data_IF_091881575041
#
_entry.id   IF_091881575041
#
_cell.length_a   1.000
_cell.length_b   1.000
_cell.length_c   1.000
_cell.angle_alpha   90.00
_cell.angle_beta   90.00
_cell.angle_gamma   90.00
#
_symmetry.space_group_name_H-M   'P 1'
#
loop_
_entity.id
_entity.type
_entity.pdbx_description
1 polymer ?
#
# COMPACT_ATOMS: atom_id res chain seq x y z
N UNK A 1 23.97 7.47 20.25
CA UNK A 1 23.20 8.10 20.26
C UNK A 1 21.98 7.30 19.75
N UNK A 2 20.66 7.77 20.25
CA UNK A 2 19.73 7.30 19.51
C UNK A 2 18.69 7.93 19.30
N UNK A 3 18.39 7.62 17.89
CA UNK A 3 17.83 8.12 17.11
C UNK A 3 15.92 7.34 16.84
N UNK A 4 14.83 8.27 17.19
CA UNK A 4 13.49 7.52 16.80
C UNK A 4 13.42 7.65 15.42
N UNK A 5 12.55 7.04 14.93
CA UNK A 5 12.29 6.68 13.66
C UNK A 5 10.50 7.33 13.48
N UNK A 6 10.02 8.51 13.13
CA UNK A 6 9.18 8.46 12.78
C UNK A 6 8.44 9.82 11.56
N UNK A 7 7.77 9.61 11.01
CA UNK A 7 7.27 10.15 9.89
C UNK A 7 5.75 10.30 9.70
N UNK A 8 5.35 11.57 9.15
CA UNK A 8 3.51 11.44 9.38
C UNK A 8 2.93 11.14 10.54
N UNK A 9 3.54 11.14 11.68
CA UNK A 9 2.73 10.71 12.70
C UNK A 9 2.82 9.41 12.95
N UNK A 10 4.02 8.53 12.06
CA UNK A 10 3.83 6.99 12.37
C UNK A 10 5.69 6.51 12.88
N UNK A 11 5.29 5.54 13.79
CA UNK A 11 6.77 5.43 14.81
C UNK A 11 7.13 3.97 13.69
N UNK A 12 8.16 4.29 13.21
CA UNK A 12 8.98 2.72 13.00
C UNK A 12 9.88 2.59 13.89
N UNK A 13 10.29 3.00 15.03
CA UNK A 13 10.94 2.07 15.81
C UNK A 13 12.19 3.46 15.85
N UNK A 14 13.48 2.66 16.60
CA UNK A 14 14.34 3.82 16.59
C UNK A 14 16.19 3.03 16.20
N UNK A 15 17.05 3.35 15.58
CA UNK A 15 18.00 3.69 15.61
C UNK A 15 19.44 4.17 16.48
N UNK A 16 19.85 3.27 16.63
CA UNK A 16 21.38 3.56 17.88
C UNK A 16 22.12 3.79 16.54
N UNK A 17 23.17 5.07 16.88
CA UNK A 17 24.43 4.91 16.21
C UNK A 17 25.88 4.76 17.55
N UNK A 18 26.92 3.79 17.89
CA UNK A 18 27.51 3.48 18.33
C UNK A 18 28.64 4.02 18.29
N UNK A 19 29.59 4.53 19.27
CA UNK A 19 30.58 5.26 19.55
C UNK A 19 32.20 4.99 18.55
N UNK A 20 31.84 3.65 17.64
CA UNK A 20 32.46 3.53 16.66
C UNK A 20 32.29 3.91 15.68
N UNK A 21 30.95 4.57 15.28
CA UNK A 21 30.53 4.60 13.53
C UNK A 21 29.57 3.35 13.09
N UNK A 22 29.40 2.13 14.05
CA UNK A 22 28.25 1.61 13.40
C UNK A 22 26.64 2.26 13.81
N UNK A 23 25.76 1.81 13.60
CA UNK A 23 25.00 1.67 13.01
C UNK A 23 23.68 0.14 13.30
N UNK A 24 23.34 0.34 14.38
CA UNK A 24 22.30 -0.80 14.76
C UNK A 24 20.76 -0.53 14.52
N UNK A 25 20.07 -1.27 13.45
CA UNK A 25 18.99 -1.01 13.30
C UNK A 25 17.76 -2.12 13.72
N UNK A 26 18.36 -2.84 14.79
CA UNK A 26 17.22 -4.06 15.43
C UNK A 26 16.14 -3.57 16.30
N UNK A 27 16.24 -2.05 16.39
CA UNK A 27 15.03 -1.87 16.86
C UNK A 27 13.56 -1.03 15.81
N UNK A 28 14.53 -1.27 14.63
CA UNK A 28 13.64 -0.62 13.21
C UNK A 28 12.19 -1.70 13.23
N UNK A 29 11.25 -0.88 13.05
CA UNK A 29 9.94 -1.96 13.26
C UNK A 29 9.36 -1.53 11.92
N UNK A 30 9.20 -2.57 11.31
CA UNK A 30 7.85 -2.69 9.85
C UNK A 30 8.25 -2.56 8.65
N UNK A 31 9.64 -1.65 8.36
CA UNK A 31 10.73 -1.34 7.37
C UNK A 31 11.69 -2.03 7.29
N UNK A 32 12.57 -2.13 6.14
CA UNK A 32 13.63 -2.47 5.67
C UNK A 32 14.71 -1.72 6.65
N UNK A 33 16.26 -2.19 6.78
CA UNK A 33 17.14 -1.74 7.09
C UNK A 33 17.55 -0.24 6.47
N UNK A 34 17.26 -0.58 5.42
CA UNK A 34 17.51 0.68 4.26
C UNK A 34 16.67 1.58 4.67
N UNK A 35 15.28 1.56 5.71
CA UNK A 35 14.39 2.77 6.26
C UNK A 35 13.37 3.09 4.78
N UNK A 36 13.38 2.35 4.17
CA UNK A 36 12.39 2.93 2.83
C UNK A 36 11.01 2.54 3.19
N UNK A 37 10.17 3.02 2.88
CA UNK A 37 9.03 2.63 3.27
C UNK A 37 8.26 1.76 1.73
N UNK A 38 7.64 1.21 1.70
CA UNK A 38 7.29 0.08 0.73
C UNK A 38 5.55 -0.27 0.52
N UNK A 39 4.93 0.90 -0.04
CA UNK A 39 3.35 0.72 -0.17
C UNK A 39 2.67 -0.25 -0.90
N UNK A 40 3.54 -0.74 -1.88
CA UNK A 40 3.03 -1.99 -2.52
C UNK A 40 3.49 -3.03 -2.71
N UNK A 41 2.57 -4.21 -3.28
CA UNK A 41 2.24 -5.70 -2.90
C UNK A 41 2.30 -5.66 -1.39
N UNK A 42 1.61 -7.43 -1.16
CA UNK A 42 0.85 -7.58 -0.04
C UNK A 42 1.34 -7.71 1.20
N UNK A 43 2.75 -8.13 1.28
CA UNK A 43 4.16 -7.98 1.99
C UNK A 43 4.68 -6.37 2.07
N UNK A 44 4.55 -5.20 0.89
CA UNK A 44 4.97 -3.90 1.20
C UNK A 44 6.71 -4.28 0.63
N UNK A 45 6.90 -4.58 -1.02
CA UNK A 45 8.21 -5.20 -0.86
C UNK A 45 8.97 -4.31 -2.05
N UNK A 46 7.33 -3.30 -2.83
CA UNK A 46 8.35 -2.46 -3.73
C UNK A 46 7.54 -0.81 -3.44
N UNK A 47 9.26 -0.11 -3.73
CA UNK A 47 8.76 1.06 -3.07
C UNK A 47 8.01 2.54 -4.01
N UNK A 48 7.85 1.93 -5.20
CA UNK A 48 7.27 2.66 -6.20
C UNK A 48 6.44 2.33 -7.03
N UNK A 49 5.47 2.88 -7.67
CA UNK A 49 4.62 2.36 -8.70
C UNK A 49 5.09 1.73 -9.77
N UNK A 50 6.45 2.28 -10.43
CA UNK A 50 6.98 1.96 -11.28
C UNK A 50 7.60 0.54 -11.03
N UNK A 51 7.92 -0.25 -9.71
CA UNK A 51 8.74 -1.48 -9.60
C UNK A 51 7.20 -2.10 -9.31
N UNK A 52 6.26 -1.70 -8.83
CA UNK A 52 5.05 -2.41 -9.12
C UNK A 52 4.35 -3.09 -10.33
N UNK A 53 4.48 -1.88 -11.24
CA UNK A 53 3.76 -2.22 -12.66
C UNK A 53 4.70 -2.96 -13.53
N UNK A 54 6.35 -3.11 -13.17
CA UNK A 54 7.22 -3.95 -13.88
C UNK A 54 7.10 -4.86 -13.68
N UNK A 55 7.44 -5.26 -12.08
CA UNK A 55 6.72 -6.60 -11.40
C UNK A 55 5.66 -7.41 -11.87
N UNK A 56 4.70 -6.63 -12.35
CA UNK A 56 3.10 -6.83 -12.37
C UNK A 56 3.09 -7.72 -14.07
N UNK A 57 3.68 -6.96 -15.08
CA UNK A 57 4.16 -7.18 -16.40
C UNK A 57 4.52 -8.28 -16.26
N UNK A 58 5.71 -8.73 -15.73
CA UNK A 58 6.62 -9.73 -15.79
C UNK A 58 5.59 -11.03 -14.73
N UNK A 59 5.09 -10.92 -13.60
CA UNK A 59 4.78 -12.15 -13.25
C UNK A 59 3.22 -12.34 -13.81
N UNK A 60 2.53 -11.68 -14.09
CA UNK A 60 1.14 -11.70 -14.01
C UNK A 60 0.51 -11.51 -15.76
N UNK A 61 1.54 -11.05 -16.56
CA UNK A 61 1.40 -10.54 -18.09
C UNK A 61 2.48 -11.69 -18.93
N UNK A 62 3.56 -11.96 -18.50
CA UNK A 62 4.74 -12.41 -19.21
C UNK A 62 5.42 -11.65 -19.84
N UNK A 63 5.76 -10.41 -19.26
CA UNK A 63 6.29 -9.33 -20.57
C UNK A 63 7.36 -9.01 -19.61
N UNK A 64 8.85 -8.62 -20.42
CA UNK A 64 10.12 -8.08 -19.58
C UNK A 64 10.03 -6.26 -20.36
N UNK A 65 10.29 -5.57 -19.37
CA UNK A 65 10.96 -4.50 -19.61
C UNK A 65 12.58 -4.70 -20.11
N UNK A 66 12.65 -3.73 -21.05
CA UNK A 66 13.86 -3.31 -21.52
C UNK A 66 15.17 -3.19 -20.67
N UNK A 67 14.38 -2.73 -19.46
CA UNK A 67 15.60 -2.02 -18.18
C UNK A 67 15.92 -3.66 -17.64
N UNK A 68 15.09 -4.74 -17.32
CA UNK A 68 15.50 -5.78 -17.08
C UNK A 68 16.18 -6.54 -17.77
N UNK A 69 16.15 -6.45 -19.47
CA UNK A 69 16.94 -7.27 -20.61
C UNK A 69 17.84 -6.75 -20.62
N UNK A 70 18.13 -5.20 -20.44
CA UNK A 70 19.73 -4.90 -20.25
C UNK A 70 20.37 -4.70 -19.27
N UNK A 71 19.88 -5.18 -17.86
CA UNK A 71 20.54 -5.29 -16.76
C UNK A 71 21.11 -6.45 -16.76
N UNK A 72 20.12 -7.12 -17.38
CA UNK A 72 20.91 -9.12 -18.18
C UNK A 72 22.26 -8.90 -18.42
N UNK A 73 21.79 -8.00 -19.55
CA UNK A 73 22.88 -8.08 -20.57
C UNK A 73 24.01 -7.51 -20.34
N UNK A 74 23.87 -6.53 -19.31
CA UNK A 74 25.09 -6.09 -18.60
C UNK A 74 25.82 -6.55 -17.37
N UNK A 75 25.54 -7.98 -16.68
CA UNK A 75 25.55 -8.74 -15.96
C UNK A 75 25.21 -8.22 -14.16
N UNK A 76 24.18 -7.06 -14.48
CA UNK A 76 23.74 -6.55 -13.05
C UNK A 76 22.83 -7.00 -12.37
N UNK A 77 22.21 -7.83 -13.49
CA UNK A 77 20.79 -8.60 -13.28
C UNK A 77 20.80 -10.01 -13.44
N UNK A 78 20.50 -11.32 -12.30
CA UNK A 78 20.42 -12.23 -12.86
C UNK A 78 19.39 -13.14 -13.44
N UNK A 79 19.80 -13.26 -14.26
CA UNK A 79 18.79 -13.72 -15.45
C UNK A 79 17.40 -14.82 -15.03
N UNK A 80 17.66 -15.73 -13.96
CA UNK A 80 17.42 -16.72 -13.52
C UNK A 80 15.76 -16.83 -13.41
N UNK A 81 15.10 -15.53 -12.42
CA UNK A 81 13.66 -15.13 -12.42
C UNK A 81 12.88 -15.32 -13.70
N UNK A 82 13.92 -14.50 -14.42
CA UNK A 82 12.94 -14.06 -15.85
C UNK A 82 13.22 -15.06 -16.70
N UNK A 83 14.49 -15.65 -16.78
CA UNK A 83 14.32 -17.08 -17.52
C UNK A 83 15.71 -17.41 -18.54
N UNK A 84 16.07 -18.45 -19.06
CA UNK A 84 16.87 -18.87 -19.10
C UNK A 84 17.95 -18.71 -21.11
N UNK A 85 17.41 -17.79 -21.02
CA UNK A 85 17.57 -17.11 -23.10
C UNK A 85 18.45 -16.27 -23.22
N UNK A 86 19.03 -15.30 -23.91
CA UNK A 86 20.06 -14.56 -24.45
C UNK A 86 19.06 -13.44 -23.79
N UNK A 87 20.30 -12.16 -23.47
CA UNK A 87 19.82 -11.35 -22.80
C UNK A 87 18.87 -10.78 -23.67
N UNK A 88 18.33 -10.49 -24.83
CA UNK A 88 17.77 -9.93 -25.66
C UNK A 88 16.66 -10.68 -25.68
N UNK A 89 15.94 -11.85 -25.11
CA UNK A 89 14.97 -12.63 -25.19
C UNK A 89 14.56 -13.63 -24.12
N UNK A 90 14.98 -13.05 -22.71
CA UNK A 90 15.50 -13.59 -21.35
C UNK A 90 14.72 -15.55 -21.26
N UNK A 91 13.19 -14.58 -21.63
CA UNK A 91 12.03 -15.85 -21.05
C UNK A 91 11.96 -16.61 -22.63
N UNK A 92 12.45 -16.67 -23.70
CA UNK A 92 12.00 -17.50 -24.98
C UNK A 92 10.81 -17.48 -25.55
N UNK A 93 10.30 -16.45 -25.27
CA UNK A 93 9.24 -16.54 -26.22
C UNK A 93 9.18 -16.06 -27.83
N UNK A 94 10.37 -15.84 -27.96
CA UNK A 94 10.52 -15.21 -29.53
C UNK A 94 10.44 -13.92 -29.49
N UNK A 95 9.81 -13.04 -28.70
CA UNK A 95 10.03 -11.36 -28.57
C UNK A 95 10.94 -10.92 -27.97
N UNK A 96 11.90 -9.68 -28.42
CA UNK A 96 12.64 -8.90 -27.95
C UNK A 96 12.22 -7.62 -27.84
N UNK A 97 12.56 -7.03 -26.65
CA UNK A 97 12.21 -5.26 -26.39
C UNK A 97 11.04 -5.12 -26.05
N UNK A 98 10.45 -6.02 -25.38
CA UNK A 98 8.54 -6.07 -25.21
C UNK A 98 8.20 -4.71 -24.73
N UNK A 99 9.00 -4.29 -23.19
CA UNK A 99 8.31 -3.43 -22.61
C UNK A 99 9.49 -1.99 -22.50
N UNK A 100 9.22 -0.88 -23.46
CA UNK A 100 10.50 0.19 -23.21
C UNK A 100 9.97 1.02 -22.08
N UNK A 101 11.29 1.78 -21.81
CA UNK A 101 10.79 2.78 -20.57
C UNK A 101 9.70 3.66 -20.80
N UNK A 102 9.83 4.50 -22.20
CA UNK A 102 8.47 5.27 -22.42
C UNK A 102 6.86 4.40 -22.02
N UNK A 103 6.30 3.23 -22.38
CA UNK A 103 5.46 2.31 -22.30
C UNK A 103 5.14 2.08 -20.57
N UNK A 104 6.17 1.90 -20.18
CA UNK A 104 6.36 1.64 -18.61
C UNK A 104 6.03 3.08 -17.81
N UNK A 105 6.15 4.29 -18.22
CA UNK A 105 6.09 5.56 -17.59
C UNK A 105 4.33 5.90 -18.09
N UNK A 106 3.96 5.47 -19.42
CA UNK A 106 2.64 5.72 -19.78
C UNK A 106 1.87 4.88 -18.49
N UNK A 107 2.05 3.97 -18.32
CA UNK A 107 1.68 2.91 -17.58
C UNK A 107 1.83 3.35 -16.03
N UNK A 108 2.88 3.68 -15.62
CA UNK A 108 2.98 4.79 -14.47
C UNK A 108 1.57 5.80 -14.45
N UNK A 109 1.79 6.44 -15.58
CA UNK A 109 1.11 7.80 -15.65
C UNK A 109 -0.58 7.68 -15.70
N UNK A 110 -1.05 6.45 -16.32
CA UNK A 110 -2.30 6.09 -16.38
C UNK A 110 -2.78 5.97 -14.67
N UNK A 111 -2.07 5.22 -13.76
CA UNK A 111 -2.32 4.68 -12.77
C UNK A 111 -2.12 5.68 -11.48
N UNK A 112 -0.96 6.56 -12.16
CA UNK A 112 -1.36 7.90 -10.90
C UNK A 112 -2.39 8.90 -10.78
N UNK A 113 -2.89 8.59 -11.51
CA UNK A 113 -3.87 9.43 -12.64
C UNK A 113 -5.67 9.14 -11.98
N UNK A 114 -5.54 7.55 -11.72
CA UNK A 114 -6.95 6.99 -11.47
C UNK A 114 -7.60 7.80 -10.11
N UNK A 115 -8.73 7.95 -9.86
CA UNK A 115 -9.40 8.79 -9.23
C UNK A 115 -9.06 8.18 -7.64
N UNK A 116 -9.04 9.02 -6.97
CA UNK A 116 -8.68 8.81 -4.91
C UNK A 116 -10.84 8.14 -4.52
N UNK A 117 -10.25 7.05 -3.70
CA UNK A 117 -10.81 6.18 -3.49
C UNK A 117 -12.00 7.52 -2.11
N UNK A 118 -13.34 6.94 -1.58
CA UNK A 118 -13.99 8.48 -0.48
C UNK A 118 -14.59 7.84 0.57
N UNK A 119 -15.09 8.25 1.41
CA UNK A 119 -15.55 8.02 2.40
C UNK A 119 -17.44 8.48 2.40
N UNK A 120 -18.05 7.23 1.78
CA UNK A 120 -19.32 7.43 1.98
C UNK A 120 -20.48 7.23 3.01
N UNK A 121 -20.71 7.99 3.58
CA UNK A 121 -21.63 7.70 4.74
C UNK A 121 -23.14 7.78 4.21
N UNK A 122 -23.55 6.70 4.99
CA UNK A 122 -24.97 6.25 4.89
C UNK A 122 -26.13 7.53 5.25
N UNK A 123 -27.08 7.33 4.22
CA UNK A 123 -28.58 8.61 4.33
C UNK A 123 -29.16 7.98 4.92
N UNK A 124 -29.58 6.99 5.41
CA UNK A 124 -30.65 7.01 6.60
C UNK A 124 -30.04 7.63 7.80
N UNK A 125 -30.78 8.25 8.65
CA UNK A 125 -30.46 8.70 9.62
C UNK A 125 -30.53 7.82 10.94
N UNK A 126 -31.01 6.00 10.75
CA UNK A 126 -30.85 5.59 11.68
C UNK A 126 -29.49 4.93 11.74
N UNK A 127 -28.97 4.46 10.20
CA UNK A 127 -27.47 4.04 9.96
C UNK A 127 -26.99 5.35 9.98
N UNK A 128 -26.69 6.67 9.87
CA UNK A 128 -25.67 7.90 10.39
C UNK A 128 -25.34 7.87 11.57
N UNK A 129 -26.36 7.43 12.66
CA UNK A 129 -25.89 7.56 14.02
C UNK A 129 -24.84 6.11 14.38
N UNK A 130 -25.48 5.11 13.60
CA UNK A 130 -24.47 3.71 13.84
C UNK A 130 -23.13 4.05 12.89
N UNK A 131 -23.11 5.00 11.64
CA UNK A 131 -22.09 4.98 10.88
C UNK A 131 -20.87 5.86 11.83
N UNK A 132 -21.80 7.04 12.81
CA UNK A 132 -20.84 7.42 13.73
C UNK A 132 -20.50 6.99 14.67
N UNK A 133 -20.81 6.05 15.39
CA UNK A 133 -20.29 5.26 16.44
C UNK A 133 -19.41 4.29 16.01
N UNK A 134 -19.88 3.52 15.03
CA UNK A 134 -18.88 2.90 14.79
C UNK A 134 -17.86 3.37 13.91
N UNK A 135 -17.63 4.77 13.50
CA UNK A 135 -16.38 5.53 13.60
C UNK A 135 -15.46 5.32 14.93
N UNK A 136 -16.17 5.90 15.78
CA UNK A 136 -15.88 5.94 17.47
C UNK A 136 -14.90 4.82 17.83
N UNK A 137 -16.01 3.94 18.16
CA UNK A 137 -15.42 1.65 17.91
C UNK A 137 -14.39 1.70 17.24
N UNK A 138 -13.68 2.18 15.96
CA UNK A 138 -13.05 1.73 15.41
C UNK A 138 -11.69 1.89 15.75
N UNK A 139 -12.01 3.24 16.83
CA UNK A 139 -11.02 3.80 17.13
C UNK A 139 -10.30 3.13 18.71
N UNK A 140 -11.44 3.39 19.75
CA UNK A 140 -11.69 2.99 20.95
C UNK A 140 -11.06 1.15 21.18
N UNK A 141 -11.81 0.40 20.19
CA UNK A 141 -11.24 -1.08 19.99
C UNK A 141 -9.84 -1.48 19.30
N UNK A 142 -9.25 -0.06 18.90
CA UNK A 142 -7.56 -0.16 18.58
C UNK A 142 -7.22 -0.34 16.84
N UNK A 143 -8.42 -0.73 16.82
CA UNK A 143 -7.71 -0.43 14.79
C UNK A 143 -7.06 0.49 13.96
N UNK A 144 -7.51 1.39 14.18
CA UNK A 144 -6.48 2.57 14.10
C UNK A 144 -5.13 2.94 14.86
N UNK A 145 -4.84 1.91 15.17
CA UNK A 145 -3.14 2.12 15.90
C UNK A 145 -2.20 1.50 14.21
N UNK A 146 -3.32 0.49 13.45
CA UNK A 146 -2.57 0.02 12.21
C UNK A 146 -2.81 0.98 11.36
N UNK A 147 -4.48 0.47 11.27
CA UNK A 147 -5.09 1.25 10.17
C UNK A 147 -5.53 2.82 9.93
N UNK A 148 -4.28 3.82 10.49
CA UNK A 148 -3.98 4.86 10.89
C UNK A 148 -5.38 5.59 9.46
N UNK A 149 -6.34 6.15 9.99
CA UNK A 149 -7.41 7.08 9.16
C UNK A 149 -6.95 7.91 8.00
N UNK A 150 -5.81 9.13 8.37
CA UNK A 150 -5.39 10.25 7.44
C UNK A 150 -4.23 10.44 7.82
N UNK A 151 -3.52 10.37 6.57
CA UNK A 151 -1.96 10.80 6.58
C UNK A 151 -1.68 12.19 5.33
N UNK A 152 -0.84 12.77 6.46
CA UNK A 152 -0.83 14.28 5.83
C UNK A 152 0.15 14.23 4.56
N UNK A 153 0.43 14.60 3.06
CA UNK A 153 0.99 14.89 2.16
C UNK A 153 1.15 16.28 1.81
N UNK A 154 2.47 16.51 1.91
CA UNK A 154 3.31 17.88 1.39
C UNK A 154 3.33 18.10 0.36
N UNK A 155 3.89 17.01 -1.00
CA UNK A 155 4.50 17.37 -2.03
C UNK A 155 3.27 16.59 -2.76
N UNK A 156 2.21 16.72 -3.95
CA UNK A 156 1.62 15.22 -4.38
C UNK A 156 1.96 15.54 -5.67
N UNK A 157 3.55 16.02 -5.91
CA UNK A 157 4.01 16.02 -7.38
C UNK A 157 4.96 14.44 -7.36
N UNK A 158 4.63 13.20 -8.02
CA UNK A 158 5.39 12.24 -8.51
C UNK A 158 5.81 12.11 -9.81
N UNK A 159 6.96 11.80 -10.00
CA UNK A 159 7.79 11.72 -11.11
C UNK A 159 7.63 10.41 -11.46
N UNK A 160 6.90 9.86 -12.44
CA UNK A 160 6.17 8.62 -13.38
C UNK A 160 7.67 7.86 -13.63
N UNK A 161 8.69 8.48 -13.81
CA UNK A 161 9.31 7.41 -14.27
C UNK A 161 10.39 7.17 -12.81
N UNK A 162 10.66 7.46 -11.33
CA UNK A 162 10.92 6.50 -10.69
C UNK A 162 11.20 5.58 -10.46
N UNK A 163 12.94 4.91 -10.34
CA UNK A 163 13.92 5.90 -9.70
C UNK A 163 14.25 7.03 -11.30
N UNK A 164 14.95 8.01 -10.48
CA UNK A 164 15.19 8.82 -11.82
C UNK A 164 15.87 8.42 -12.54
N UNK A 165 15.66 8.50 -14.36
CA UNK A 165 16.24 8.12 -15.13
C UNK A 165 17.34 9.71 -15.19
N UNK A 166 18.79 9.89 -15.03
CA UNK A 166 19.62 10.99 -15.31
C UNK A 166 19.41 12.21 -16.30
N UNK A 167 18.99 11.26 -17.67
CA UNK A 167 19.51 11.58 -18.95
C UNK A 167 18.33 12.16 -19.85
N UNK A 168 17.15 12.04 -18.72
CA UNK A 168 15.85 12.20 -19.02
C UNK A 168 14.98 13.42 -18.59
N UNK A 169 14.24 14.54 -18.89
CA UNK A 169 13.56 15.13 -18.25
C UNK A 169 11.95 14.76 -17.46
N UNK A 170 12.22 15.29 -16.52
CA UNK A 170 11.21 15.26 -15.58
C UNK A 170 9.76 14.59 -16.21
N UNK A 171 8.74 13.72 -16.19
CA UNK A 171 7.04 13.12 -16.32
C UNK A 171 6.75 13.71 -14.68
N UNK A 172 6.47 14.69 -14.74
CA UNK A 172 6.00 14.95 -13.13
C UNK A 172 4.13 14.90 -13.61
N UNK A 173 3.36 14.22 -12.52
CA UNK A 173 2.35 14.08 -12.56
C UNK A 173 1.76 15.04 -10.91
N UNK A 174 0.97 16.08 -10.97
CA UNK A 174 0.53 16.39 -9.97
C UNK A 174 -0.52 15.71 -9.60
N UNK A 175 -0.88 15.10 -8.60
CA UNK A 175 -1.46 13.60 -8.30
C UNK A 175 -3.12 14.50 -7.54
N UNK A 176 -3.02 15.81 -7.53
CA UNK A 176 -4.19 16.40 -6.46
C UNK A 176 -4.27 17.07 -7.38
N UNK A 177 -4.09 17.48 -8.56
CA UNK A 177 -4.61 18.11 -9.90
C UNK A 177 -5.25 17.31 -11.07
N UNK A 178 -4.06 16.53 -11.46
CA UNK A 178 -4.24 15.57 -12.93
C UNK A 178 -4.96 14.80 -12.81
N UNK A 179 -5.57 14.25 -13.91
CA UNK A 179 -6.55 12.81 -14.05
C UNK A 179 -7.71 12.97 -13.23
N UNK A 180 -8.38 11.81 -13.05
CA UNK A 180 -9.81 11.83 -13.03
C UNK A 180 -10.27 11.65 -11.69
N UNK A 181 -11.22 12.76 -10.95
CA UNK A 181 -11.56 12.73 -9.95
C UNK A 181 -12.53 11.64 -9.12
N UNK A 182 -13.00 11.56 -7.99
CA UNK A 182 -12.43 12.71 -7.04
C UNK A 182 -10.75 12.44 -7.02
N UNK A 183 -10.52 13.40 -6.22
CA UNK A 183 -9.17 14.05 -5.27
C UNK A 183 -8.93 13.80 -3.95
N UNK A 184 -7.54 13.93 -3.51
CA UNK A 184 -7.43 14.49 -2.36
C UNK A 184 -7.56 15.77 -1.38
N UNK A 185 -8.11 15.50 -0.20
CA UNK A 185 -8.53 17.04 0.18
C UNK A 185 -7.63 17.64 0.65
N UNK A 186 -7.58 19.20 0.28
CA UNK A 186 -6.52 20.42 0.26
C UNK A 186 -6.65 20.75 1.74
N UNK A 187 -5.80 20.52 2.60
CA UNK A 187 -6.13 20.83 3.91
C UNK A 187 -5.35 22.32 4.22
N UNK A 188 -6.72 23.25 4.32
CA UNK A 188 -6.23 24.95 4.34
C UNK A 188 -5.84 25.30 5.54
N UNK A 189 -4.84 26.26 5.92
CA UNK A 189 -4.30 26.52 7.26
C UNK A 189 -3.61 27.52 7.14
N UNK A 190 -2.28 27.46 6.27
CA UNK A 190 -0.75 27.91 6.35
C UNK A 190 -0.37 28.67 4.87
N UNK A 191 0.71 28.71 5.02
CA UNK A 191 1.79 29.30 3.78
C UNK A 191 1.67 28.41 2.42
N UNK A 192 1.21 27.09 3.07
CA UNK A 192 1.58 26.04 1.76
C UNK A 192 0.61 24.93 1.89
N UNK A 193 -0.24 24.40 0.35
CA UNK A 193 -0.84 23.56 1.05
C UNK A 193 -0.57 22.00 1.35
N UNK A 194 -0.58 21.56 2.25
CA UNK A 194 -0.84 20.09 2.36
C UNK A 194 -2.29 19.41 1.71
N UNK A 195 -2.20 17.70 1.81
CA UNK A 195 -3.41 16.82 1.51
C UNK A 195 -3.64 16.18 2.45
N UNK A 196 -4.69 16.21 2.68
CA UNK A 196 -5.14 14.96 3.45
C UNK A 196 -5.63 13.62 2.77
N UNK A 197 -4.64 12.54 3.19
CA UNK A 197 -4.85 11.34 2.51
C UNK A 197 -5.56 10.08 3.91
N UNK A 198 -7.00 10.05 3.11
CA UNK A 198 -7.83 9.14 3.95
C UNK A 198 -7.71 7.67 4.05
N UNK A 199 -6.32 7.17 3.92
CA UNK A 199 -6.21 5.86 2.89
C UNK A 199 -6.54 4.70 4.40
N UNK A 200 -6.75 5.08 5.84
CA UNK A 200 -6.58 3.96 6.68
C UNK A 200 -5.66 3.23 7.07
N UNK A 201 -4.26 3.17 6.33
CA UNK A 201 -3.48 2.87 6.46
C UNK A 201 -1.64 3.52 7.32
N UNK A 202 -0.96 2.54 8.35
CA UNK A 202 0.27 3.66 8.57
C UNK A 202 1.66 3.38 7.77
N UNK A 203 1.45 2.45 6.72
CA UNK A 203 2.31 1.61 5.35
C UNK A 203 3.16 1.30 6.28
N UNK A 204 2.77 0.35 7.39
CA UNK A 204 3.96 -0.45 8.25
C UNK A 204 3.67 -1.74 7.61
N UNK A 205 4.54 -2.49 8.10
CA UNK A 205 4.51 -4.19 8.12
C UNK A 205 4.27 -4.61 9.62
N UNK A 206 3.13 -5.79 9.69
CA UNK A 206 2.73 -6.52 10.73
C UNK A 206 2.65 -7.77 11.21
N UNK A 207 3.45 -8.56 11.95
CA UNK A 207 2.88 -9.50 12.12
C UNK A 207 1.33 -10.03 12.61
N UNK A 208 0.31 -10.77 11.38
CA UNK A 208 -0.78 -11.00 11.20
C UNK A 208 -0.82 -12.77 12.26
N UNK A 209 0.31 -12.79 12.55
CA UNK A 209 -0.11 -14.25 13.15
C UNK A 209 0.50 -15.99 12.40
N UNK A 210 0.58 -16.33 12.49
CA UNK A 210 0.60 -18.05 12.15
C UNK A 210 -0.64 -18.36 10.91
N UNK A 211 -1.83 -18.19 11.58
CA UNK A 211 -2.93 -19.02 10.99
C UNK A 211 -3.28 -18.19 9.92
N UNK A 212 -2.56 -16.78 9.06
CA UNK A 212 -2.33 -16.12 8.11
C UNK A 212 -0.99 -15.78 7.55
N UNK A 213 -0.16 -16.78 8.17
CA UNK A 213 1.29 -16.94 7.23
C UNK A 213 1.26 -17.48 5.87
N UNK A 214 1.79 -17.01 4.91
CA UNK A 214 2.21 -17.50 3.50
C UNK A 214 2.53 -19.13 3.91
N UNK A 215 2.64 -20.43 2.76
CA UNK A 215 3.86 -21.46 3.06
C UNK A 215 5.15 -21.06 2.95
N UNK A 216 5.49 -19.88 2.62
CA UNK A 216 7.41 -19.29 2.52
C UNK A 216 7.82 -17.48 2.63
N UNK A 217 8.33 -16.97 3.16
CA UNK A 217 8.88 -15.73 3.51
C UNK A 217 8.81 -15.22 1.93
N UNK A 218 9.09 -14.04 1.54
CA UNK A 218 9.10 -13.33 0.35
C UNK A 218 10.38 -12.62 0.49
N UNK A 219 11.28 -13.27 -0.08
CA UNK A 219 12.65 -12.57 0.46
C UNK A 219 13.17 -12.81 1.69
N UNK A 220 13.48 -11.36 2.48
CA UNK A 220 13.62 -11.48 3.74
C UNK A 220 12.53 -11.05 4.97
N UNK A 221 11.28 -11.08 3.82
CA UNK A 221 10.20 -10.55 4.62
C UNK A 221 9.80 -12.16 5.13
N UNK A 222 9.11 -11.92 6.58
CA UNK A 222 8.85 -13.23 7.11
C UNK A 222 7.26 -13.67 6.72
N UNK A 223 7.18 -15.03 7.09
CA UNK A 223 5.46 -15.43 6.11
C UNK A 223 4.66 -14.77 6.46
N UNK A 224 4.22 -14.87 7.67
CA UNK A 224 3.32 -14.13 8.77
C UNK A 224 3.28 -12.49 8.85
N UNK A 225 4.19 -12.19 7.88
CA UNK A 225 4.33 -10.38 8.04
C UNK A 225 4.00 -9.94 6.65
N UNK A 226 2.80 -9.18 6.76
CA UNK A 226 2.01 -8.33 6.13
C UNK A 226 1.84 -6.84 5.97
N UNK A 227 1.99 -6.12 5.02
CA UNK A 227 2.17 -4.50 4.49
C UNK A 227 0.39 -4.21 5.47
N UNK A 228 0.04 -3.27 6.29
CA UNK A 228 -1.34 -3.11 6.37
C UNK A 228 -2.00 -2.61 5.25
N UNK A 229 -3.00 -3.17 5.01
CA UNK A 229 -3.61 -2.82 3.87
C UNK A 229 -3.95 -1.95 3.51
N UNK A 230 -4.53 -0.70 2.70
CA UNK A 230 -4.85 0.45 3.24
C UNK A 230 -6.82 0.10 2.96
N UNK A 231 -7.57 0.40 3.81
CA UNK A 231 -9.07 0.41 3.68
C UNK A 231 -10.01 1.42 3.22
N UNK A 232 -9.36 2.44 2.43
CA UNK A 232 -9.96 3.01 1.49
C UNK A 232 -10.51 2.49 0.24
N UNK A 233 -11.49 2.58 -0.19
CA UNK A 233 -12.53 1.53 -1.05
C UNK A 233 -12.91 0.30 -0.69
N UNK A 234 -12.74 -0.39 0.34
CA UNK A 234 -12.66 -1.62 1.15
C UNK A 234 -14.20 -2.14 0.60
N UNK A 235 -15.24 -1.23 0.41
CA UNK A 235 -16.80 -1.39 0.27
C UNK A 235 -16.33 -2.79 -1.05
N UNK A 236 -15.73 -2.45 -1.72
CA UNK A 236 -15.88 -3.04 -3.37
C UNK A 236 -14.55 -3.80 -3.69
N UNK A 237 -13.89 -4.55 -2.68
CA UNK A 237 -12.83 -5.24 -2.82
C UNK A 237 -13.10 -6.46 -2.19
N UNK A 238 -14.40 -6.81 -1.86
CA UNK A 238 -14.17 -8.29 -1.91
C UNK A 238 -14.01 -9.80 -2.19
N UNK A 239 -13.29 -10.87 -2.13
CA UNK A 239 -13.20 -10.55 -0.55
C UNK A 239 -12.15 -10.49 -0.01
N UNK A 240 -11.96 -10.67 1.34
CA UNK A 240 -10.32 -10.02 1.77
C UNK A 240 -9.73 -11.10 2.30
N UNK A 241 -8.36 -10.38 2.82
CA UNK A 241 -7.18 -11.16 3.42
C UNK A 241 -6.43 -11.10 2.54
N UNK A 242 -5.21 -11.60 2.48
CA UNK A 242 -4.27 -12.05 1.03
C UNK A 242 -3.83 -13.08 0.03
N UNK A 243 -5.04 -13.75 0.87
CA UNK A 243 -5.63 -15.41 0.13
C UNK A 243 -7.24 -15.10 -0.86
N UNK A 244 -7.50 -14.11 0.14
CA UNK A 244 -9.62 -14.07 -0.18
C UNK A 244 -10.19 -15.03 -0.01
N UNK A 245 -9.89 -15.47 1.76
CA UNK A 245 -10.44 -16.32 2.61
C UNK A 245 -11.44 -15.72 2.99
N UNK A 246 -11.44 -14.69 3.43
CA UNK A 246 -12.87 -14.53 3.87
C UNK A 246 -13.89 -13.37 3.34
N UNK A 247 -14.95 -13.56 3.29
CA UNK A 247 -15.81 -13.25 2.42
C UNK A 247 -16.50 -11.93 2.81
N UNK A 248 -16.74 -11.92 4.30
CA UNK A 248 -17.13 -10.15 5.01
C UNK A 248 -15.68 -9.89 5.53
N UNK A 249 -16.27 -8.30 6.03
CA UNK A 249 -15.57 -7.50 6.81
C UNK A 249 -15.82 -8.46 8.21
N UNK A 250 -16.40 -8.94 8.68
CA UNK A 250 -16.39 -9.55 9.85
C UNK A 250 -15.67 -11.05 9.49
N UNK A 251 -15.51 -11.59 8.63
CA UNK A 251 -14.92 -12.81 8.71
C UNK A 251 -13.32 -12.49 9.03
N UNK A 252 -13.22 -11.45 7.75
CA UNK A 252 -12.00 -10.80 7.82
C UNK A 252 -11.09 -10.26 9.45
N UNK A 253 -11.99 -9.17 10.17
CA UNK A 253 -11.45 -9.44 11.44
C UNK A 253 -11.49 -10.10 12.40
N UNK A 254 -12.40 -11.04 12.35
CA UNK A 254 -12.07 -12.47 13.24
C UNK A 254 -10.80 -13.05 13.54
N UNK A 255 -10.79 -13.23 11.62
CA UNK A 255 -9.29 -14.07 11.27
C UNK A 255 -7.83 -12.95 11.69
N UNK A 256 -8.28 -12.08 12.10
CA UNK A 256 -6.93 -10.89 12.38
C UNK A 256 -6.05 -12.09 13.60
N UNK A 257 -4.92 -11.46 13.81
CA UNK A 257 -3.57 -12.16 14.60
C UNK A 257 -2.66 -11.66 14.60
N UNK A 258 -1.83 -12.17 15.75
CA UNK A 258 -0.29 -11.99 16.03
C UNK A 258 -0.57 -10.31 16.79
N UNK A 259 0.07 -9.22 15.83
CA UNK A 259 0.19 -7.93 16.10
C UNK A 259 -1.91 -7.34 16.59
N UNK A 260 -2.22 -7.67 15.88
CA UNK A 260 -3.62 -7.22 15.83
C UNK A 260 -4.89 -8.23 16.86
N UNK A 261 -4.42 -9.00 17.18
CA UNK A 261 -5.07 -9.58 18.68
C UNK A 261 -6.16 -8.95 19.10
N UNK A 262 -5.25 -7.63 20.02
CA UNK A 262 -6.02 -7.30 21.13
C UNK A 262 -7.55 -6.46 20.19
N UNK A 263 -6.76 -5.69 19.38
CA UNK A 263 -7.56 -4.95 18.60
C UNK A 263 -9.04 -5.88 18.13
N UNK A 264 -8.93 -7.38 17.31
CA UNK A 264 -10.06 -8.27 16.92
C UNK A 264 -10.71 -8.79 18.30
N UNK A 265 -9.98 -8.94 19.54
CA UNK A 265 -10.89 -9.46 20.80
C UNK A 265 -11.47 -8.18 21.01
N UNK A 266 -11.33 -7.20 21.11
CA UNK A 266 -12.02 -6.27 21.69
C UNK A 266 -13.14 -6.20 20.52
N UNK A 267 -13.31 -6.32 19.40
CA UNK A 267 -14.08 -6.23 18.62
C UNK A 267 -15.30 -7.36 18.79
N UNK A 268 -14.91 -8.50 19.28
CA UNK A 268 -15.60 -9.55 19.33
C UNK A 268 -16.28 -9.66 20.57
N UNK A 269 -15.47 -8.48 22.00
CA UNK A 269 -16.34 -8.28 23.04
C UNK A 269 -17.34 -7.45 22.90
N UNK A 270 -17.34 -6.45 21.99
CA UNK A 270 -18.31 -5.43 21.60
C UNK A 270 -19.86 -6.66 21.21
N UNK A 271 -20.96 -6.09 21.94
CA UNK A 271 -22.58 -6.38 21.73
C UNK A 271 -22.45 -6.18 20.20
N UNK A 272 -23.37 -6.91 19.87
CA UNK A 272 -24.18 -6.88 18.18
C UNK A 272 -24.47 -5.73 17.66
N UNK A 273 -24.62 -4.80 17.66
CA UNK A 273 -25.00 -3.46 17.64
C UNK A 273 -23.95 -2.81 17.65
N UNK A 274 -22.99 -2.03 18.28
CA UNK A 274 -21.49 -1.90 18.47
C UNK A 274 -20.77 -2.35 16.86
N UNK A 275 -20.49 -3.75 17.37
CA UNK A 275 -20.02 -4.70 16.39
C UNK A 275 -20.89 -4.37 14.51
N UNK A 276 -22.00 -4.49 14.53
CA UNK A 276 -22.63 -3.59 13.40
C UNK A 276 -22.10 -2.27 13.32
N UNK A 277 -22.52 -1.25 13.73
CA UNK A 277 -21.92 -0.24 13.94
C UNK A 277 -20.50 0.03 13.10
N UNK A 278 -19.12 -0.59 13.79
CA UNK A 278 -18.45 -0.44 12.82
C UNK A 278 -18.42 -1.50 11.70
N UNK A 279 -19.12 -2.34 11.32
CA UNK A 279 -19.34 -2.66 9.97
C UNK A 279 -19.86 -1.75 9.09
N UNK A 280 -20.81 -1.48 9.38
CA UNK A 280 -21.20 0.28 8.58
C UNK A 280 -20.46 1.37 8.20
N UNK A 281 -19.36 1.67 9.27
CA UNK A 281 -18.49 2.69 8.80
C UNK A 281 -17.40 2.11 8.00
N UNK A 282 -16.99 1.12 8.17
CA UNK A 282 -16.08 -0.23 7.44
C UNK A 282 -16.42 0.06 5.62
N UNK A 283 -18.07 -0.20 5.33
CA UNK A 283 -18.69 -0.24 4.61
C UNK A 283 -19.22 1.29 3.57
N UNK A 284 -18.85 2.32 4.74
CA UNK A 284 -18.80 3.77 3.82
C UNK A 284 -17.58 3.82 3.21
N UNK A 285 -16.38 3.51 3.19
CA UNK A 285 -14.82 3.46 2.46
C UNK A 285 -14.88 2.78 1.68
N UNK A 286 -15.40 3.26 0.29
CA UNK A 286 -15.79 3.39 -1.20
C UNK A 286 -15.34 3.70 -2.15
N UNK A 287 -15.97 3.98 -3.02
CA UNK A 287 -15.41 4.40 -4.35
C UNK A 287 -16.42 5.49 -5.10
N UNK A 288 -16.17 6.53 -5.60
CA UNK A 288 -17.35 7.30 -6.46
C UNK A 288 -18.00 6.22 -7.68
N UNK A 289 -19.70 6.33 -7.30
CA UNK A 289 -19.68 5.43 -8.78
C UNK A 289 -19.67 6.20 -10.21
N UNK A 290 -19.32 5.31 -11.36
CA UNK A 290 -18.99 5.84 -12.48
C UNK A 290 -20.83 5.10 -13.04
N UNK A 291 -21.13 6.25 -13.32
CA UNK A 291 -22.24 6.22 -14.97
C UNK A 291 -21.81 5.37 -15.72
N UNK A 292 -21.14 3.71 -15.99
CA UNK A 292 -20.59 3.35 -17.07
C UNK A 292 -22.39 3.68 -17.78
N UNK A 293 -22.16 4.26 -18.79
CA UNK A 293 -23.00 4.67 -20.53
C UNK A 293 -22.70 3.50 -21.32
N UNK A 294 -22.75 2.32 -21.55
CA UNK A 294 -22.02 1.27 -22.51
C UNK A 294 -22.02 1.83 -24.08
#
# INVERSE_FOLDING_TARGET
>A
MEQALTTKGISFGRITADADGTIDHGSVEGVDPDLTIRPFGWKGHQATLRDIAEESLHIHQGLLSNRIQLAVRDGTLDPGPYGMGPWYDVDQDGVSLEIDSGMLTTVVGYLAQLEAPVIRPPRDPGLLDAWAAGRSHFDEIGCSGCHVPTLELDDPKLDARQPAEPDRAAFIIDVAKDGDGPKIEPKYGGYSTSYLVHLFSDLKRHDMGAALATPAPQGTIPARVFLTRSLWGLAETAPYLHDGRAPTVHDAIVLHGGEATRARDAYLALDEPARASVRVFLASLSREPKLFVP
#
